data_IF_911847021036
#
_entry.id   IF_911847021036
#
_cell.length_a   1.000
_cell.length_b   1.000
_cell.length_c   1.000
_cell.angle_alpha   90.00
_cell.angle_beta   90.00
_cell.angle_gamma   90.00
#
_symmetry.space_group_name_H-M   'P 1'
#
loop_
_entity.id
_entity.type
_entity.pdbx_description
1 polymer ?
#
# COMPACT_ATOMS: atom_id res chain seq x y z
N UNK A 1 -33.13 40.54 -22.07
CA UNK A 1 -32.23 40.14 -22.38
C UNK A 1 -30.62 40.24 -21.71
N UNK A 2 -30.60 39.44 -20.70
CA UNK A 2 -29.65 39.01 -19.56
C UNK A 2 -28.87 37.86 -19.09
N UNK A 3 -29.80 36.81 -19.56
CA UNK A 3 -29.73 35.63 -18.32
C UNK A 3 -28.99 34.36 -19.00
N UNK A 4 -28.69 34.57 -20.12
CA UNK A 4 -27.77 33.48 -20.90
C UNK A 4 -26.63 33.50 -21.24
N UNK A 5 -26.28 34.50 -21.04
CA UNK A 5 -24.27 34.95 -21.15
C UNK A 5 -23.80 33.99 -19.42
N UNK A 6 -24.82 34.26 -18.26
CA UNK A 6 -24.23 33.63 -16.85
C UNK A 6 -23.99 32.41 -16.40
N UNK A 7 -25.13 31.64 -17.26
CA UNK A 7 -24.53 29.69 -17.37
C UNK A 7 -23.79 29.44 -18.06
N UNK A 8 -23.23 29.94 -19.15
CA UNK A 8 -22.10 29.87 -20.30
C UNK A 8 -20.74 29.88 -20.04
N UNK A 9 -20.64 30.90 -18.83
CA UNK A 9 -19.17 31.27 -18.08
C UNK A 9 -18.82 30.52 -16.84
N UNK A 10 -19.90 29.94 -16.33
CA UNK A 10 -19.94 28.65 -15.67
C UNK A 10 -19.30 27.52 -15.36
N UNK A 11 -20.19 27.24 -16.92
CA UNK A 11 -19.45 25.84 -17.60
C UNK A 11 -17.86 25.92 -17.91
N UNK A 12 -18.00 27.05 -18.74
CA UNK A 12 -16.59 27.20 -19.16
C UNK A 12 -15.12 26.91 -17.91
N UNK A 13 -15.37 28.10 -16.46
CA UNK A 13 -14.54 27.84 -15.47
C UNK A 13 -14.27 26.60 -15.21
N UNK A 14 -15.61 25.89 -15.08
CA UNK A 14 -15.16 24.09 -14.29
C UNK A 14 -14.43 23.43 -14.70
N UNK A 15 -13.99 23.45 -16.53
CA UNK A 15 -13.43 22.68 -17.51
C UNK A 15 -11.68 22.92 -16.90
N UNK A 16 -11.10 24.48 -16.78
CA UNK A 16 -10.16 24.74 -16.78
C UNK A 16 -9.41 24.01 -15.35
N UNK A 17 -10.14 24.22 -14.98
CA UNK A 17 -10.06 23.38 -13.36
C UNK A 17 -9.26 21.80 -13.20
N UNK A 18 -10.13 21.17 -14.44
CA UNK A 18 -9.96 19.58 -14.39
C UNK A 18 -8.18 19.45 -15.05
N UNK A 19 -8.08 20.08 -15.96
CA UNK A 19 -6.75 20.44 -16.91
C UNK A 19 -4.87 20.59 -16.12
N UNK A 20 -5.62 20.71 -14.59
CA UNK A 20 -4.38 21.38 -14.32
C UNK A 20 -3.95 19.96 -13.18
N UNK A 21 -4.00 19.14 -13.15
CA UNK A 21 -3.72 17.54 -12.32
C UNK A 21 -3.37 16.89 -13.29
N UNK A 22 -3.33 16.73 -14.42
CA UNK A 22 -2.80 15.76 -15.65
C UNK A 22 -1.10 15.84 -15.56
N UNK A 23 -0.25 16.27 -14.84
CA UNK A 23 0.79 16.11 -14.95
C UNK A 23 1.36 14.70 -15.35
N UNK A 24 2.12 14.36 -16.11
CA UNK A 24 2.57 12.84 -16.36
C UNK A 24 3.41 12.61 -15.77
N UNK A 25 3.73 11.18 -14.83
CA UNK A 25 4.34 10.87 -14.03
C UNK A 25 5.68 10.67 -14.55
N UNK A 26 6.74 11.29 -13.63
CA UNK A 26 8.16 11.38 -14.02
C UNK A 26 8.93 9.96 -14.54
N UNK A 27 9.44 9.37 -15.31
CA UNK A 27 9.76 8.35 -15.27
C UNK A 27 11.10 8.10 -14.93
N UNK A 28 11.67 6.79 -14.19
CA UNK A 28 12.38 6.31 -13.50
C UNK A 28 13.01 5.50 -13.79
N UNK A 29 14.07 4.67 -13.89
CA UNK A 29 14.88 3.75 -14.40
C UNK A 29 14.69 2.80 -12.92
N UNK A 30 15.32 3.44 -11.88
CA UNK A 30 16.50 2.94 -10.99
C UNK A 30 16.21 3.53 -9.88
N UNK A 31 15.70 2.78 -8.75
CA UNK A 31 15.36 3.21 -7.39
C UNK A 31 16.50 4.65 -6.94
N UNK A 32 16.87 4.44 -7.51
CA UNK A 32 18.01 5.85 -7.03
C UNK A 32 18.03 7.16 -7.42
N UNK A 33 17.07 6.89 -8.71
CA UNK A 33 16.04 8.87 -8.98
C UNK A 33 15.11 8.83 -8.32
N UNK A 34 14.20 8.39 -7.46
CA UNK A 34 13.95 8.31 -6.48
C UNK A 34 14.31 9.48 -4.96
N UNK A 35 13.07 10.03 -4.94
CA UNK A 35 13.34 11.23 -3.60
C UNK A 35 13.80 10.37 -2.46
N UNK A 36 15.17 11.14 -1.83
CA UNK A 36 15.49 9.93 -0.28
C UNK A 36 14.66 10.90 0.59
N UNK A 37 13.61 11.23 1.23
CA UNK A 37 13.56 11.16 2.80
C UNK A 37 14.05 10.92 4.21
N UNK A 38 13.95 12.08 4.64
CA UNK A 38 14.72 12.06 6.32
C UNK A 38 13.74 12.21 7.12
N UNK A 39 13.74 11.38 8.59
CA UNK A 39 12.70 11.76 9.02
C UNK A 39 13.51 12.05 10.51
N UNK A 40 13.01 13.20 11.05
CA UNK A 40 13.99 13.53 12.42
C UNK A 40 13.17 12.86 13.73
N UNK A 41 13.84 11.54 14.50
CA UNK A 41 13.55 11.58 15.20
C UNK A 41 13.61 12.44 16.58
N UNK A 42 12.90 13.16 17.31
CA UNK A 42 13.37 13.63 18.29
C UNK A 42 13.06 12.24 19.88
N UNK A 43 14.34 12.49 20.40
CA UNK A 43 14.51 11.52 21.72
C UNK A 43 15.11 9.97 21.19
N UNK A 44 15.34 9.26 22.33
CA UNK A 44 15.30 7.82 22.04
C UNK A 44 14.35 7.17 21.46
N UNK A 45 14.72 6.43 20.29
CA UNK A 45 13.98 6.17 18.79
C UNK A 45 13.37 4.71 19.93
N UNK A 46 13.90 3.86 20.45
CA UNK A 46 12.88 2.94 21.39
C UNK A 46 11.69 3.18 22.06
N UNK A 47 11.62 4.71 22.35
CA UNK A 47 10.52 5.24 23.51
C UNK A 47 9.74 6.05 22.54
N UNK A 48 9.98 6.57 20.89
CA UNK A 48 9.09 6.48 19.62
C UNK A 48 8.39 5.15 19.05
N UNK A 49 9.04 3.78 19.01
CA UNK A 49 8.55 3.03 18.14
C UNK A 49 7.40 2.28 19.45
N UNK A 50 8.07 2.46 20.79
CA UNK A 50 6.87 1.92 22.14
C UNK A 50 5.63 2.99 21.90
N UNK A 51 5.97 4.06 21.88
CA UNK A 51 4.80 4.60 22.06
C UNK A 51 3.79 5.17 20.61
N UNK A 52 2.62 4.35 20.79
CA UNK A 52 1.69 4.64 19.56
C UNK A 52 1.16 5.79 18.92
N UNK A 53 1.45 6.89 19.77
CA UNK A 53 0.84 8.45 19.00
C UNK A 53 2.38 8.70 18.73
N UNK A 54 3.36 8.62 19.07
CA UNK A 54 4.66 9.40 18.53
C UNK A 54 5.01 8.33 16.98
N UNK A 55 5.18 7.19 17.59
CA UNK A 55 5.22 6.02 16.02
C UNK A 55 4.28 6.85 14.96
N UNK A 56 2.65 6.86 15.65
CA UNK A 56 1.90 7.09 14.42
C UNK A 56 1.74 8.78 13.75
N UNK A 57 2.97 9.58 13.77
CA UNK A 57 2.88 10.67 13.64
C UNK A 57 4.26 10.34 12.09
N UNK A 58 5.26 9.23 12.64
CA UNK A 58 5.84 8.90 11.84
C UNK A 58 5.61 7.50 10.48
N UNK A 59 4.62 6.98 10.95
CA UNK A 59 3.56 6.47 9.72
C UNK A 59 3.30 7.54 9.28
N UNK A 60 2.54 8.64 9.51
CA UNK A 60 2.04 9.17 8.54
C UNK A 60 3.33 9.88 7.77
N UNK A 61 3.81 10.45 8.04
CA UNK A 61 5.12 11.07 7.01
C UNK A 61 5.45 9.89 6.25
N UNK A 62 5.89 8.91 6.50
CA UNK A 62 6.48 7.74 5.53
C UNK A 62 5.40 7.37 4.69
N UNK A 63 3.68 7.35 4.96
CA UNK A 63 2.62 6.75 4.60
C UNK A 63 2.54 7.66 2.84
N UNK A 64 2.36 9.05 3.29
CA UNK A 64 2.27 10.34 2.56
C UNK A 64 3.49 10.22 1.52
N UNK A 65 4.43 10.23 1.88
CA UNK A 65 6.19 10.59 1.10
C UNK A 65 6.10 8.77 -0.12
N UNK A 66 5.70 8.31 0.53
CA UNK A 66 5.53 6.74 -0.44
C UNK A 66 4.35 7.02 -1.06
N UNK A 67 3.40 7.38 -1.04
CA UNK A 67 2.26 7.81 -1.68
C UNK A 67 2.37 8.88 -2.54
N UNK A 68 2.58 9.92 -2.31
CA UNK A 68 3.35 10.70 -3.34
C UNK A 68 4.55 10.33 -4.44
N UNK A 69 5.00 9.40 -3.97
CA UNK A 69 6.44 8.48 -4.98
C UNK A 69 5.79 7.75 -5.70
N UNK A 70 4.71 7.10 -5.45
CA UNK A 70 4.43 5.97 -6.17
C UNK A 70 2.77 6.90 -7.45
N UNK A 71 2.38 7.75 -6.89
CA UNK A 71 2.03 8.84 -7.43
C UNK A 71 2.30 9.86 -8.70
N UNK A 72 3.95 10.30 -8.05
CA UNK A 72 4.25 11.39 -9.26
C UNK A 72 5.32 10.59 -10.10
N UNK A 73 6.07 9.41 -9.97
CA UNK A 73 6.52 8.83 -10.48
C UNK A 73 6.21 7.30 -11.42
N UNK A 74 6.82 7.16 -13.08
CA UNK A 74 6.22 5.92 -13.96
C UNK A 74 7.83 4.74 -13.18
N UNK A 75 7.65 4.19 -12.30
CA UNK A 75 8.51 3.54 -11.66
C UNK A 75 9.17 2.22 -12.63
N UNK A 76 9.94 2.28 -13.37
CA UNK A 76 9.92 0.92 -14.40
C UNK A 76 10.59 -0.31 -13.50
N UNK A 77 11.29 -0.69 -12.83
CA UNK A 77 11.84 -1.26 -11.68
C UNK A 77 10.77 -1.87 -11.33
N UNK A 78 10.43 -2.85 -11.23
CA UNK A 78 9.04 -3.80 -10.26
C UNK A 78 9.30 -3.91 -9.31
N UNK A 79 10.50 -4.48 -8.81
CA UNK A 79 11.09 -4.53 -7.42
C UNK A 79 11.20 -3.18 -6.53
N UNK A 80 11.67 -2.32 -7.27
CA UNK A 80 11.39 -1.07 -6.18
C UNK A 80 9.91 -0.54 -6.34
N UNK A 81 9.27 -0.68 -7.28
CA UNK A 81 7.52 -0.77 -7.06
C UNK A 81 6.82 -1.54 -6.31
N UNK A 82 7.32 -3.15 -6.00
CA UNK A 82 6.72 -3.75 -5.28
C UNK A 82 7.07 -3.42 -3.79
N UNK A 83 8.78 -2.83 -3.34
CA UNK A 83 8.93 -2.59 -2.10
C UNK A 83 8.28 -1.51 -1.54
N UNK A 84 7.80 -0.23 -2.31
CA UNK A 84 7.22 1.06 -1.81
C UNK A 84 5.79 0.89 -1.95
N UNK A 85 5.37 -0.81 -2.16
CA UNK A 85 4.18 -0.96 -2.08
C UNK A 85 4.03 -2.21 -0.96
N UNK A 86 4.71 -2.51 -0.46
CA UNK A 86 5.27 -3.04 0.80
C UNK A 86 5.09 -2.37 1.72
N UNK A 87 5.92 -1.68 2.07
CA UNK A 87 5.52 -0.22 2.83
C UNK A 87 4.55 0.05 3.32
N UNK A 88 3.66 0.82 1.99
CA UNK A 88 2.18 0.67 2.29
C UNK A 88 1.32 -0.19 2.95
N UNK A 89 1.32 -1.58 2.76
CA UNK A 89 0.99 -2.76 3.15
C UNK A 89 1.21 -2.81 4.25
N UNK A 90 2.25 -2.95 5.22
CA UNK A 90 3.01 -2.84 6.77
C UNK A 90 2.00 -1.59 7.22
N UNK A 91 2.00 -0.37 6.64
CA UNK A 91 1.07 0.60 7.12
C UNK A 91 -0.24 0.65 7.87
N UNK A 92 -0.43 -0.02 6.41
CA UNK A 92 -2.01 -0.32 6.37
C UNK A 92 -2.38 -1.58 7.71
N UNK A 93 -1.61 -2.41 7.61
CA UNK A 93 -1.89 -3.66 8.66
C UNK A 93 -1.53 -2.96 10.05
N UNK A 94 -0.77 -1.96 10.01
CA UNK A 94 -0.45 -1.16 11.14
C UNK A 94 -1.80 -0.53 12.10
N UNK A 95 -2.33 0.23 11.06
CA UNK A 95 -3.46 1.08 11.05
C UNK A 95 -4.52 0.15 11.12
N UNK A 96 -4.55 -1.00 11.15
CA UNK A 96 -6.45 -2.19 11.07
C UNK A 96 -6.67 -1.72 9.75
N UNK A 97 -6.01 -0.93 8.42
CA UNK A 97 -6.85 -1.15 6.94
C UNK A 97 -6.46 -2.16 6.25
N UNK A 98 -7.18 -3.03 6.93
CA UNK A 98 -6.87 -4.27 6.39
C UNK A 98 -7.19 -4.81 4.94
N UNK A 99 -8.60 -3.98 4.25
CA UNK A 99 -9.09 -3.90 3.01
C UNK A 99 -7.73 -2.99 2.12
N UNK A 100 -6.93 -1.63 3.00
CA UNK A 100 -6.44 -1.44 1.81
C UNK A 100 -4.52 -1.99 1.45
N UNK A 101 -4.62 -3.33 2.65
CA UNK A 101 -3.61 -4.28 2.48
C UNK A 101 -3.50 -5.42 1.99
N UNK A 102 -4.95 -5.75 1.50
CA UNK A 102 -5.06 -6.38 0.61
C UNK A 102 -4.99 -6.10 -0.60
N UNK A 103 -5.35 -4.83 -0.86
CA UNK A 103 -5.79 -4.48 -2.29
C UNK A 103 -3.99 -3.95 -2.57
N UNK A 104 -3.37 -3.62 -2.09
CA UNK A 104 -2.26 -3.75 -2.06
C UNK A 104 -1.13 -4.79 -2.48
N UNK A 105 -1.51 -5.24 -1.36
CA UNK A 105 -0.80 -7.17 -1.69
C UNK A 105 -1.05 -7.70 -2.58
N UNK A 106 -2.44 -7.98 -3.42
CA UNK A 106 -2.58 -8.01 -4.82
C UNK A 106 -2.00 -7.20 -5.74
N UNK A 107 -1.71 -5.91 -5.82
CA UNK A 107 -1.10 -5.05 -6.86
C UNK A 107 0.69 -5.63 -6.71
N UNK A 108 1.09 -6.13 -5.25
CA UNK A 108 2.17 -6.52 -5.22
C UNK A 108 2.46 -7.96 -5.98
N UNK A 109 1.42 -8.54 -5.59
CA UNK A 109 1.38 -10.26 -6.63
C UNK A 109 1.10 -10.01 -7.63
N UNK A 110 0.43 -9.03 -8.77
CA UNK A 110 0.95 -8.76 -10.21
C UNK A 110 2.39 -8.64 -10.73
N UNK A 111 2.81 -7.95 -10.05
CA UNK A 111 4.09 -7.41 -10.17
C UNK A 111 5.25 -8.45 -9.95
N UNK A 112 4.90 -9.39 -9.35
CA UNK A 112 6.09 -10.84 -9.74
C UNK A 112 6.12 -11.45 -10.48
N UNK A 113 7.04 -11.68 -10.84
CA UNK A 113 7.89 -12.25 -12.23
C UNK A 113 7.92 -14.17 -11.99
N UNK A 114 8.67 -14.35 -10.84
CA UNK A 114 8.85 -15.36 -10.91
C UNK A 114 7.60 -16.46 -10.24
N UNK A 115 7.01 -17.70 -10.63
CA UNK A 115 5.38 -17.87 -10.56
C UNK A 115 5.40 -18.40 -8.65
N UNK A 116 6.49 -19.08 -8.12
CA UNK A 116 6.78 -19.30 -6.51
C UNK A 116 6.79 -18.34 -5.97
N UNK A 117 7.07 -16.99 -6.09
CA UNK A 117 6.77 -15.71 -5.60
C UNK A 117 5.62 -15.02 -5.49
N UNK A 118 4.62 -15.27 -6.95
CA UNK A 118 3.31 -14.64 -6.97
C UNK A 118 2.37 -15.94 -6.34
N UNK A 119 2.87 -17.11 -6.04
CA UNK A 119 2.05 -17.94 -5.39
C UNK A 119 2.20 -17.85 -3.83
N UNK A 120 3.50 -17.31 -3.31
CA UNK A 120 3.42 -17.07 -2.21
C UNK A 120 3.12 -15.57 -1.51
N UNK A 121 2.90 -14.77 -2.72
CA UNK A 121 3.15 -13.10 -2.70
C UNK A 121 1.83 -13.20 -1.70
N UNK A 122 1.58 -12.20 -0.62
CA UNK A 122 0.44 -11.66 0.19
C UNK A 122 -0.18 -12.90 0.95
N UNK A 123 0.40 -14.37 1.34
CA UNK A 123 -0.05 -14.93 2.20
C UNK A 123 -0.18 -14.79 3.54
N UNK A 124 0.72 -14.40 4.43
CA UNK A 124 0.43 -13.67 5.65
C UNK A 124 -0.61 -12.35 5.90
N UNK A 125 -0.19 -11.39 4.38
CA UNK A 125 -1.57 -10.39 4.99
C UNK A 125 -3.27 -11.14 4.95
N UNK A 126 -3.28 -12.50 3.94
CA UNK A 126 -4.83 -12.43 3.85
C UNK A 126 -5.10 -13.53 4.95
N UNK A 127 -4.12 -14.27 5.48
CA UNK A 127 -4.11 -15.42 6.70
C UNK A 127 -4.92 -14.22 7.73
N UNK A 128 -3.67 -13.02 7.96
CA UNK A 128 -4.06 -11.94 8.95
C UNK A 128 -5.75 -11.55 8.89
N UNK A 129 -5.70 -11.26 7.76
CA UNK A 129 -7.03 -10.69 7.32
C UNK A 129 -8.40 -11.62 7.52
N UNK A 130 -8.48 -12.44 7.06
CA UNK A 130 -9.14 -13.74 7.25
C UNK A 130 -9.27 -14.04 8.67
N UNK A 131 -8.14 -14.78 9.89
CA UNK A 131 -8.80 -14.32 11.32
C UNK A 131 -9.13 -13.30 11.60
N UNK A 132 -8.73 -11.72 11.76
CA UNK A 132 -9.43 -10.62 12.08
C UNK A 132 -10.83 -10.48 11.94
N UNK A 133 -11.25 -10.85 10.46
CA UNK A 133 -12.39 -11.44 10.29
C UNK A 133 -13.56 -12.11 11.19
N UNK A 134 -12.78 -13.31 11.76
CA UNK A 134 -12.99 -14.53 12.85
C UNK A 134 -13.13 -14.12 14.22
N UNK A 135 -12.25 -13.04 14.77
CA UNK A 135 -11.98 -12.44 16.30
C UNK A 135 -10.52 -11.78 15.94
N UNK A 136 -10.81 -10.79 17.65
CA UNK A 136 -9.60 -10.23 17.52
C UNK A 136 -8.07 -11.16 17.55
N UNK A 137 -7.10 -10.09 17.22
CA UNK A 137 -5.46 -10.81 17.07
C UNK A 137 -5.35 -11.35 18.21
N UNK A 138 -4.73 -12.66 18.40
CA UNK A 138 -4.35 -13.70 19.01
C UNK A 138 -5.53 -14.39 20.02
N UNK A 139 -6.88 -14.22 19.96
CA UNK A 139 -7.67 -14.83 20.31
C UNK A 139 -8.15 -16.67 19.72
N UNK A 140 -8.23 -17.35 20.20
CA UNK A 140 -8.37 -18.15 19.73
C UNK A 140 -9.07 -18.85 18.46
N UNK A 141 -9.97 -18.12 18.51
CA UNK A 141 -10.61 -18.03 16.95
C UNK A 141 -9.95 -17.42 16.05
N UNK A 142 -9.48 -16.29 16.36
CA UNK A 142 -8.61 -15.56 15.28
C UNK A 142 -7.26 -16.52 14.57
N UNK A 143 -6.42 -17.15 15.91
CA UNK A 143 -5.31 -18.12 15.60
C UNK A 143 -5.66 -19.42 14.93
N UNK A 144 -7.45 -19.65 15.06
CA UNK A 144 -7.60 -21.33 14.56
C UNK A 144 -7.85 -20.92 13.29
N UNK A 145 -8.82 -19.48 12.75
CA UNK A 145 -8.73 -19.24 11.01
C UNK A 145 -7.33 -18.53 10.82
N UNK A 146 -6.49 -18.22 10.76
CA UNK A 146 -4.94 -17.72 10.47
C UNK A 146 -4.73 -19.13 9.86
N UNK A 147 -4.33 -20.37 11.54
CA UNK A 147 -4.08 -21.67 10.90
C UNK A 147 -4.30 -22.69 9.43
N UNK A 148 -5.66 -22.66 9.79
CA UNK A 148 -6.60 -22.64 9.33
C UNK A 148 -6.17 -22.22 7.41
N UNK A 149 -6.25 -21.10 6.96
CA UNK A 149 -6.72 -20.25 6.05
C UNK A 149 -4.92 -20.31 5.70
N UNK A 150 -3.61 -20.70 5.90
CA UNK A 150 -2.90 -20.89 5.57
C UNK A 150 -2.26 -22.44 4.90
N UNK A 151 -2.83 -23.29 5.92
CA UNK A 151 -2.94 -24.95 5.30
C UNK A 151 -3.55 -24.94 4.53
N UNK A 152 -4.94 -24.18 4.09
CA UNK A 152 -5.59 -24.55 2.80
C UNK A 152 -5.13 -23.77 2.23
N UNK A 153 -4.17 -22.80 1.98
CA UNK A 153 -3.84 -21.90 0.45
C UNK A 153 -2.34 -23.23 0.05
N UNK A 154 -1.64 -23.57 1.35
CA UNK A 154 -0.59 -24.34 0.76
C UNK A 154 -0.37 -25.66 0.50
N UNK A 155 -1.71 -26.20 0.90
CA UNK A 155 -2.61 -27.39 0.40
C UNK A 155 -2.69 -27.89 -0.98
N UNK A 156 -3.21 -26.58 -1.52
CA UNK A 156 -3.41 -25.94 -3.12
C UNK A 156 -2.15 -25.83 -4.29
N UNK A 157 -1.50 -25.64 -2.98
CA UNK A 157 -0.14 -25.07 -3.74
C UNK A 157 0.90 -26.29 -5.07
N UNK A 158 1.38 -25.97 -6.33
CA UNK A 158 1.53 -26.74 -6.52
C UNK A 158 3.26 -26.63 -6.32
N UNK A 159 3.70 -27.80 -5.19
CA UNK A 159 4.88 -28.02 -4.34
C UNK A 159 5.89 -28.39 -5.86
N UNK A 160 5.76 -28.85 -6.96
CA UNK A 160 7.05 -28.64 -7.49
C UNK A 160 7.34 -27.49 -8.19
N UNK A 161 6.06 -26.60 -8.15
CA UNK A 161 6.90 -24.96 -9.00
C UNK A 161 7.31 -23.93 -7.36
N UNK A 162 7.37 -24.56 -6.32
CA UNK A 162 7.94 -23.68 -5.25
C UNK A 162 9.15 -24.26 -4.59
N UNK A 163 10.24 -25.28 -4.74
CA UNK A 163 11.17 -25.73 -4.65
C UNK A 163 12.16 -24.97 -4.93
#
# INVERSE_FOLDING_TARGET
>A
MTIRHKTLCALACALLLASAFAQTPKRVERADDLPRFSYPVQGELEAVVRDPQRFAVLAQAVRRDTEATLAGYDIAELATRRQLLGVLVQLDMLEWRYDDALRRSAQIQQLQEKPADKLLSGLTVRAIAAGVARGARGSTAYNAEVARFVRDELERMPYAVVQ
#
